data_IF_522839386273
#
_entry.id   IF_522839386273
#
_cell.length_a   1.000
_cell.length_b   1.000
_cell.length_c   1.000
_cell.angle_alpha   90.00
_cell.angle_beta   90.00
_cell.angle_gamma   90.00
#
_symmetry.space_group_name_H-M   'P 1'
#
loop_
_entity.id
_entity.type
_entity.pdbx_description
1 polymer ?
#
# COMPACT_ATOMS: atom_id res chain seq x y z
N UNK A 1 -30.39 35.66 19.92
CA UNK A 1 -28.99 36.04 19.33
C UNK A 1 -27.99 35.16 20.16
N UNK A 2 -28.11 35.05 20.96
CA UNK A 2 -26.85 33.79 21.78
C UNK A 2 -26.93 32.53 20.91
N UNK A 3 -28.33 31.69 20.54
CA UNK A 3 -28.52 30.90 19.83
C UNK A 3 -27.60 30.39 18.81
N UNK A 4 -27.28 31.45 17.81
CA UNK A 4 -26.61 31.55 16.49
C UNK A 4 -24.94 31.67 16.93
N UNK A 5 -24.35 31.72 17.99
CA UNK A 5 -23.23 31.35 18.32
C UNK A 5 -23.05 29.89 18.55
N UNK A 6 -23.90 29.47 19.20
CA UNK A 6 -23.43 27.66 19.62
C UNK A 6 -23.52 26.99 18.77
N UNK A 7 -24.67 27.31 17.45
CA UNK A 7 -24.55 26.36 16.39
C UNK A 7 -23.34 26.29 15.53
N UNK A 8 -22.58 27.56 15.64
CA UNK A 8 -21.56 27.90 14.98
C UNK A 8 -19.98 27.00 15.33
N UNK A 9 -20.39 26.88 16.41
CA UNK A 9 -19.17 25.81 17.50
C UNK A 9 -19.58 24.72 17.70
N UNK A 10 -20.68 23.97 17.32
CA UNK A 10 -21.05 22.38 16.94
C UNK A 10 -20.63 22.44 15.55
N UNK A 11 -20.59 22.76 14.51
CA UNK A 11 -20.39 22.68 13.09
C UNK A 11 -18.55 22.77 13.30
N UNK A 12 -18.20 23.11 14.04
CA UNK A 12 -16.60 23.50 13.89
C UNK A 12 -16.07 22.03 14.54
N UNK A 13 -16.76 21.71 15.46
CA UNK A 13 -16.00 20.61 16.41
C UNK A 13 -16.52 18.87 15.38
N UNK A 14 -17.49 18.85 14.85
CA UNK A 14 -18.16 17.91 13.70
C UNK A 14 -16.89 18.00 12.61
N UNK A 15 -16.53 19.17 12.15
CA UNK A 15 -15.44 19.04 11.09
C UNK A 15 -14.02 18.15 12.00
N UNK A 16 -13.95 18.54 12.77
CA UNK A 16 -12.57 17.88 13.86
C UNK A 16 -12.77 16.61 14.21
N UNK A 17 -14.04 16.08 13.94
CA UNK A 17 -14.02 14.49 14.66
C UNK A 17 -13.81 13.45 12.89
N UNK A 18 -14.07 14.45 12.16
CA UNK A 18 -14.22 13.68 10.54
C UNK A 18 -12.55 13.85 10.46
N UNK A 19 -11.90 14.43 10.81
CA UNK A 19 -10.35 15.04 9.92
C UNK A 19 -9.12 13.75 11.00
N UNK A 20 -10.07 13.14 11.98
CA UNK A 20 -9.14 12.23 13.22
C UNK A 20 -9.47 10.87 12.68
N UNK A 21 -10.27 10.65 11.14
CA UNK A 21 -10.76 9.19 10.72
C UNK A 21 -9.44 8.77 9.94
N UNK A 22 -8.44 9.38 9.35
CA UNK A 22 -7.53 9.12 8.72
C UNK A 22 -6.11 8.77 9.73
N UNK A 23 -6.01 7.82 8.74
CA UNK A 23 -4.47 7.05 9.86
C UNK A 23 -3.56 5.65 9.25
N UNK A 24 -2.81 4.88 10.16
CA UNK A 24 -2.47 3.69 9.18
C UNK A 24 -2.77 2.45 9.86
N UNK A 25 -2.39 1.76 9.25
CA UNK A 25 -3.02 0.00 8.94
C UNK A 25 -2.11 -1.02 8.96
N UNK A 26 -1.55 -2.08 9.57
CA UNK A 26 -0.58 -3.11 9.38
C UNK A 26 -1.73 -4.08 8.64
N UNK A 27 -1.00 -4.02 7.16
CA UNK A 27 -1.87 -4.79 6.40
C UNK A 27 -1.26 -6.14 5.42
N UNK A 28 -1.45 -7.51 4.97
CA UNK A 28 -0.94 -7.78 4.76
C UNK A 28 -0.39 -7.76 3.52
N UNK A 29 0.67 -8.13 2.57
CA UNK A 29 1.21 -7.63 1.25
C UNK A 29 0.32 -8.16 0.22
N UNK A 30 -0.14 -9.35 0.03
CA UNK A 30 -1.26 -9.76 -0.92
C UNK A 30 -2.52 -8.93 -0.82
N UNK A 31 -2.92 -8.52 0.43
CA UNK A 31 -3.87 -7.63 0.64
C UNK A 31 -3.42 -5.97 0.14
N UNK A 32 -2.72 -5.87 0.21
CA UNK A 32 -2.19 -4.70 -0.13
C UNK A 32 -2.22 -4.61 -1.84
N UNK A 33 -1.51 -5.42 -2.32
CA UNK A 33 -1.53 -5.72 -3.63
C UNK A 33 -2.97 -5.87 -4.46
N UNK A 34 -3.62 -7.01 -3.96
CA UNK A 34 -5.01 -6.95 -4.35
C UNK A 34 -6.14 -5.72 -4.20
N UNK A 35 -6.01 -5.14 -3.58
CA UNK A 35 -7.10 -3.96 -3.24
C UNK A 35 -6.32 -2.89 -4.05
N UNK A 36 -5.10 -2.52 -4.56
CA UNK A 36 -4.38 -1.84 -5.70
C UNK A 36 -4.81 -2.05 -7.09
N UNK A 37 -5.58 -3.25 -7.30
CA UNK A 37 -5.56 -3.43 -8.97
C UNK A 37 -6.39 -2.67 -9.62
N UNK A 38 -6.58 -2.21 -10.58
CA UNK A 38 -6.90 -0.68 -10.85
C UNK A 38 -6.75 0.55 -10.60
N UNK A 39 -5.68 0.66 -9.48
CA UNK A 39 -5.55 2.29 -8.57
C UNK A 39 -3.94 2.43 -9.41
N UNK A 40 -3.86 3.48 -9.10
CA UNK A 40 -2.45 4.59 -9.86
C UNK A 40 -1.01 3.34 -9.31
N UNK A 41 -0.29 3.20 -9.91
CA UNK A 41 0.83 2.27 -9.11
C UNK A 41 1.49 3.08 -8.39
N UNK A 42 1.66 4.22 -8.11
CA UNK A 42 2.17 5.32 -6.99
C UNK A 42 1.96 4.84 -5.67
N UNK A 43 0.57 4.04 -5.36
CA UNK A 43 -0.10 3.61 -4.19
C UNK A 43 0.78 2.53 -3.85
N UNK A 44 1.25 1.48 -4.55
CA UNK A 44 2.14 0.27 -4.08
C UNK A 44 3.73 1.02 -3.89
N UNK A 45 4.00 2.25 -4.47
CA UNK A 45 5.24 2.60 -4.00
C UNK A 45 5.00 3.37 -2.72
N UNK A 46 4.32 4.07 -2.49
CA UNK A 46 3.56 4.06 -1.30
C UNK A 46 3.75 3.40 0.00
N UNK A 47 3.34 1.84 -0.49
CA UNK A 47 3.20 1.09 0.85
C UNK A 47 4.73 0.17 0.59
N UNK A 48 5.08 -0.11 -0.52
CA UNK A 48 6.53 -1.01 -0.64
C UNK A 48 7.92 0.03 -0.78
N UNK A 49 7.71 0.93 -1.28
CA UNK A 49 9.00 2.01 -1.48
C UNK A 49 9.41 2.03 -2.84
N UNK A 50 10.90 2.26 -3.14
CA UNK A 50 11.07 1.92 -4.87
C UNK A 50 11.33 0.68 -4.58
N UNK A 51 11.01 0.15 -6.23
CA UNK A 51 10.70 -1.33 -6.70
C UNK A 51 12.01 -1.38 -6.62
N UNK A 52 12.57 -2.68 -6.98
CA UNK A 52 13.87 -3.41 -7.44
C UNK A 52 14.41 -2.98 -8.42
N UNK A 53 13.21 -3.03 -9.60
CA UNK A 53 13.25 -3.23 -11.06
C UNK A 53 12.23 -2.64 -11.97
N UNK A 54 12.22 -1.87 -12.66
CA UNK A 54 11.46 -1.94 -13.49
C UNK A 54 11.13 -2.22 -15.12
N UNK A 55 10.83 -3.47 -15.65
CA UNK A 55 10.95 -3.62 -16.82
C UNK A 55 9.66 -3.66 -17.79
N UNK A 56 10.11 -2.57 -18.64
CA UNK A 56 9.59 -2.12 -20.42
C UNK A 56 9.19 -3.22 -21.05
N UNK A 57 7.91 -3.14 -21.93
CA UNK A 57 7.70 -4.20 -23.11
C UNK A 57 7.06 -2.92 -23.70
N UNK A 58 6.60 -3.59 -24.82
CA UNK A 58 5.91 -2.54 -26.28
C UNK A 58 4.68 -2.16 -25.95
N UNK A 59 3.91 -3.01 -24.56
CA UNK A 59 2.61 -2.95 -23.96
C UNK A 59 2.07 -2.27 -22.67
N UNK A 60 3.40 -2.89 -22.07
CA UNK A 60 3.21 -2.91 -20.19
C UNK A 60 4.35 -2.85 -19.72
N UNK A 61 4.17 -2.37 -18.35
CA UNK A 61 5.78 -1.97 -17.50
C UNK A 61 5.06 -2.92 -16.33
N UNK A 62 6.41 -3.33 -15.91
CA UNK A 62 6.31 -4.69 -15.22
C UNK A 62 7.23 -4.00 -13.75
N UNK A 63 6.96 -4.15 -12.81
CA UNK A 63 7.28 -3.41 -11.43
C UNK A 63 7.76 -4.81 -10.69
N UNK A 64 8.84 -4.70 -10.09
CA UNK A 64 8.74 -5.32 -9.33
C UNK A 64 9.80 -5.05 -8.06
N UNK A 65 9.05 -5.73 -6.65
CA UNK A 65 9.80 -5.28 -5.54
C UNK A 65 9.97 -6.56 -4.98
N UNK A 66 11.00 -6.61 -3.93
CA UNK A 66 11.11 -7.70 -3.17
C UNK A 66 11.39 -7.00 -1.62
N UNK A 67 10.25 -7.71 -1.27
CA UNK A 67 10.12 -7.33 0.54
C UNK A 67 10.61 -7.92 1.38
N UNK A 68 11.44 -7.57 1.96
CA UNK A 68 12.40 -9.34 2.65
C UNK A 68 11.48 -8.88 4.23
N UNK A 69 11.82 -10.19 4.83
CA UNK A 69 11.29 -10.69 6.03
C UNK A 69 12.90 -10.83 6.70
N UNK A 70 12.86 -10.69 8.00
CA UNK A 70 13.84 -10.90 8.73
C UNK A 70 13.40 -10.82 10.23
N UNK A 71 13.26 -12.18 10.75
CA UNK A 71 13.26 -11.66 11.81
C UNK A 71 14.19 -11.84 13.03
N UNK A 72 14.35 -11.04 14.06
CA UNK A 72 14.88 -10.51 15.09
C UNK A 72 15.22 -12.25 15.60
N UNK A 73 17.42 -12.28 15.10
CA UNK A 73 18.01 -13.45 15.24
C UNK A 73 18.20 -14.69 14.09
N UNK A 74 17.49 -14.32 12.98
CA UNK A 74 17.34 -15.14 11.76
C UNK A 74 18.78 -14.68 11.22
N UNK A 75 19.25 -15.72 10.60
CA UNK A 75 20.60 -15.45 9.55
C UNK A 75 20.36 -14.75 8.34
N UNK A 76 21.16 -14.05 8.15
CA UNK A 76 21.62 -13.20 7.20
C UNK A 76 21.28 -14.27 5.76
N UNK A 77 20.02 -14.09 4.94
CA UNK A 77 19.85 -14.89 3.98
C UNK A 77 18.35 -13.72 3.22
N UNK A 78 18.25 -14.25 1.94
CA UNK A 78 17.46 -13.10 0.94
C UNK A 78 15.94 -14.02 1.56
N UNK A 79 15.39 -14.21 2.38
CA UNK A 79 13.91 -14.53 2.57
C UNK A 79 12.79 -13.15 2.82
N UNK A 80 11.87 -13.54 2.30
CA UNK A 80 10.84 -12.27 1.50
C UNK A 80 9.99 -13.19 0.69
N UNK A 81 8.90 -11.62 -0.01
CA UNK A 81 8.31 -11.56 -0.88
C UNK A 81 8.29 -11.23 -2.11
N UNK A 82 8.42 -11.64 -3.39
CA UNK A 82 8.81 -11.23 -4.64
C UNK A 82 7.30 -10.53 -4.83
N UNK A 83 7.03 -9.48 -5.22
CA UNK A 83 5.87 -8.42 -5.69
C UNK A 83 6.31 -8.06 -7.21
N UNK A 84 5.32 -8.72 -8.28
CA UNK A 84 5.58 -8.69 -9.45
C UNK A 84 4.20 -8.10 -9.84
N UNK A 85 4.41 -6.67 -10.75
CA UNK A 85 2.84 -6.16 -10.75
C UNK A 85 2.95 -5.69 -12.23
N UNK A 86 1.64 -6.06 -12.52
CA UNK A 86 1.86 -5.27 -14.47
C UNK A 86 1.12 -3.75 -14.58
N UNK A 87 1.68 -3.32 -15.09
CA UNK A 87 1.09 -1.39 -15.28
C UNK A 87 0.85 -0.97 -16.30
N UNK A 88 -0.31 -0.42 -16.83
CA UNK A 88 -0.27 0.37 -18.31
C UNK A 88 0.54 1.33 -18.30
N UNK A 89 0.81 1.49 -19.02
CA UNK A 89 2.05 2.43 -19.34
C UNK A 89 1.68 3.83 -19.49
N UNK A 90 0.43 4.14 -19.61
CA UNK A 90 -0.44 5.57 -20.32
C UNK A 90 -1.00 6.05 -19.24
N UNK A 91 -1.74 5.06 -18.28
CA UNK A 91 -2.57 5.41 -17.53
C UNK A 91 -1.80 5.46 -15.83
N UNK A 92 -0.83 4.49 -15.64
CA UNK A 92 -0.06 3.53 -14.60
C UNK A 92 -0.88 3.44 -13.54
N UNK A 93 -1.95 2.48 -13.91
CA UNK A 93 -2.77 1.77 -13.36
C UNK A 93 -2.45 0.25 -13.47
N UNK A 94 -2.36 -0.35 -12.04
CA UNK A 94 -2.20 -1.76 -11.83
C UNK A 94 -3.55 -2.66 -12.78
N UNK A 95 -2.35 -3.38 -13.20
CA UNK A 95 -3.43 -4.20 -14.08
C UNK A 95 -3.61 -5.67 -13.32
N UNK A 96 -2.63 -5.93 -12.49
CA UNK A 96 -2.67 -7.47 -12.10
C UNK A 96 -1.19 -7.52 -11.16
N UNK A 97 -1.23 -8.39 -10.74
CA UNK A 97 -0.11 -8.79 -9.58
C UNK A 97 0.27 -10.09 -9.78
N UNK A 98 1.55 -10.41 -8.94
CA UNK A 98 2.05 -12.22 -8.74
C UNK A 98 2.48 -12.06 -7.71
N UNK A 99 2.55 -13.00 -6.93
CA UNK A 99 3.59 -13.31 -5.77
C UNK A 99 4.11 -14.58 -5.81
N UNK A 100 5.40 -14.80 -4.94
CA UNK A 100 6.32 -15.48 -5.05
C UNK A 100 7.00 -15.45 -3.66
N UNK A 101 6.77 -16.70 -2.68
CA UNK A 101 7.82 -16.88 -1.87
C UNK A 101 9.18 -17.50 -2.02
N UNK A 102 9.84 -16.39 -1.16
CA UNK A 102 11.66 -15.98 -1.51
C UNK A 102 11.86 -16.62 0.38
N UNK A 103 12.48 -18.32 0.02
CA UNK A 103 13.25 -19.01 1.03
C UNK A 103 12.37 -19.66 1.91
N UNK A 104 12.31 -19.47 3.22
CA UNK A 104 11.63 -19.57 4.36
C UNK A 104 10.07 -18.93 4.34
N UNK A 105 10.10 -17.65 3.85
CA UNK A 105 9.02 -16.76 4.07
C UNK A 105 7.73 -16.55 3.10
N UNK A 106 7.01 -16.67 3.83
CA UNK A 106 5.50 -16.44 2.78
C UNK A 106 4.69 -15.26 3.24
N UNK A 107 4.55 -14.82 1.54
CA UNK A 107 4.11 -13.15 1.02
C UNK A 107 2.59 -13.38 2.42
N UNK A 108 1.72 -13.95 2.68
CA UNK A 108 0.70 -14.04 3.47
C UNK A 108 1.27 -13.27 4.61
N UNK A 109 2.49 -13.87 5.52
CA UNK A 109 2.71 -14.00 6.36
C UNK A 109 3.16 -12.36 6.69
N UNK A 110 3.86 -11.89 5.97
CA UNK A 110 4.33 -10.63 5.38
C UNK A 110 3.33 -9.32 5.63
N UNK A 111 3.05 -8.48 6.19
CA UNK A 111 2.89 -7.30 6.43
C UNK A 111 3.43 -5.51 6.88
N UNK A 112 2.43 -5.14 5.67
CA UNK A 112 3.44 -3.60 5.19
C UNK A 112 2.43 -2.69 6.33
N UNK A 113 2.44 -1.38 6.50
CA UNK A 113 2.36 -0.09 7.17
C UNK A 113 1.65 0.63 6.08
N UNK A 114 0.60 0.80 6.03
CA UNK A 114 -0.29 1.61 4.95
C UNK A 114 -0.99 2.89 5.75
N UNK A 115 -1.19 3.73 4.57
CA UNK A 115 -2.12 4.98 4.71
C UNK A 115 -3.54 4.37 4.66
N UNK A 116 -4.16 4.80 5.45
CA UNK A 116 -5.73 4.30 5.11
C UNK A 116 -6.64 5.51 5.49
N UNK A 117 -6.90 6.00 4.24
CA UNK A 117 -8.16 7.49 4.29
C UNK A 117 -9.19 6.79 4.35
N UNK A 118 -10.01 7.27 5.40
CA UNK A 118 -11.62 7.26 5.56
C UNK A 118 -12.27 7.95 4.34
N UNK A 119 -12.89 6.40 3.69
CA UNK A 119 -13.90 6.99 2.15
C UNK A 119 -15.03 7.86 2.86
#
# INVERSE_FOLDING_TARGET
MALRRVFAFLAIAACALVACSSGFAVRPVPRIAADNVGKPVSRLQEAFGEPRKVDATSTKLIYVWFIAQAPAGAPAGFHGCEVEVTVEPRSQQVLGYSLSNIGWAKCGEIARKVRVVAS
#
